data_IF_264463426015
#
_entry.id   IF_264463426015
#
_cell.length_a   1.000
_cell.length_b   1.000
_cell.length_c   1.000
_cell.angle_alpha   90.00
_cell.angle_beta   90.00
_cell.angle_gamma   90.00
#
_symmetry.space_group_name_H-M   'P 1'
#
loop_
_entity.id
_entity.type
_entity.pdbx_description
1 polymer ?
#
# COMPACT_ATOMS: atom_id res chain seq x y z
N UNK A 1 18.56 -13.59 -8.87
CA UNK A 1 17.92 -12.97 -7.96
C UNK A 1 19.32 -13.22 -6.37
N UNK A 2 20.25 -13.90 -6.55
CA UNK A 2 21.05 -14.17 -5.14
C UNK A 2 22.35 -12.60 -5.81
N UNK A 3 22.62 -12.02 -6.55
CA UNK A 3 23.29 -11.54 -6.77
C UNK A 3 21.93 -9.87 -6.89
N UNK A 4 21.74 -9.94 -7.45
CA UNK A 4 20.46 -8.68 -7.00
C UNK A 4 20.16 -8.05 -6.13
N UNK A 5 19.88 -9.39 -5.16
CA UNK A 5 19.40 -8.95 -3.67
C UNK A 5 21.00 -8.62 -3.01
N UNK A 6 22.11 -8.98 -3.20
CA UNK A 6 23.57 -8.62 -2.55
C UNK A 6 23.80 -7.03 -2.60
N UNK A 7 23.33 -6.76 -4.36
CA UNK A 7 23.52 -5.03 -4.43
C UNK A 7 22.65 -4.02 -3.66
N UNK A 8 21.41 -5.11 -3.61
CA UNK A 8 20.61 -3.89 -3.42
C UNK A 8 20.34 -4.05 -1.56
N UNK A 9 21.14 -5.02 -1.08
CA UNK A 9 21.06 -4.86 0.54
C UNK A 9 22.49 -3.93 0.71
N UNK A 10 23.85 -4.26 0.25
CA UNK A 10 24.90 -3.28 -0.14
C UNK A 10 24.38 -1.79 -0.27
N UNK A 11 23.35 -1.44 -0.90
CA UNK A 11 23.35 -0.21 -1.40
C UNK A 11 22.25 0.38 -0.37
N UNK A 12 21.15 -0.46 0.74
CA UNK A 12 20.34 0.30 1.15
C UNK A 12 21.62 0.25 2.83
N UNK A 13 22.56 -0.55 3.30
CA UNK A 13 23.28 -0.02 4.26
C UNK A 13 24.07 0.88 4.10
N UNK A 14 25.01 1.36 2.34
CA UNK A 14 25.41 2.70 2.67
C UNK A 14 24.96 3.67 2.55
N UNK A 15 23.73 3.84 2.03
CA UNK A 15 22.28 4.92 2.34
C UNK A 15 22.26 5.13 3.80
N UNK A 16 22.39 3.88 4.44
CA UNK A 16 21.87 3.68 6.28
C UNK A 16 23.10 4.67 6.98
N UNK A 17 24.30 4.03 6.30
CA UNK A 17 25.67 4.53 6.53
C UNK A 17 25.87 5.84 6.31
N UNK A 18 25.57 6.68 5.43
CA UNK A 18 25.56 8.03 4.89
C UNK A 18 24.67 9.17 5.73
N UNK A 19 23.40 8.06 6.15
CA UNK A 19 22.77 8.69 6.63
C UNK A 19 22.47 8.91 8.39
N UNK A 20 23.96 7.99 9.05
CA UNK A 20 24.13 7.95 10.15
C UNK A 20 25.17 8.91 10.66
N UNK A 21 25.80 8.77 9.32
CA UNK A 21 27.21 10.53 10.01
C UNK A 21 26.60 11.71 9.43
N UNK A 22 25.67 11.90 8.67
CA UNK A 22 24.29 13.22 8.41
C UNK A 22 23.97 13.82 9.38
N UNK A 23 22.88 12.57 10.18
CA UNK A 23 22.54 12.81 11.29
C UNK A 23 22.98 13.09 12.71
N UNK A 24 24.18 11.94 12.62
CA UNK A 24 25.29 12.92 13.46
C UNK A 24 25.78 14.33 12.98
N UNK A 25 26.20 14.41 12.49
CA UNK A 25 26.75 16.01 11.94
C UNK A 25 25.41 17.54 12.39
N UNK A 26 24.23 16.50 12.27
CA UNK A 26 22.97 17.23 12.11
C UNK A 26 22.76 17.63 14.04
N UNK A 27 22.84 16.59 14.69
CA UNK A 27 22.48 16.64 16.05
C UNK A 27 23.55 17.22 16.71
N UNK A 28 25.01 17.53 16.16
CA UNK A 28 25.88 18.00 16.86
C UNK A 28 25.69 19.83 16.78
N UNK A 29 25.15 19.79 15.33
CA UNK A 29 24.42 21.87 14.87
C UNK A 29 23.80 22.14 16.26
N UNK A 30 22.51 20.82 15.96
CA UNK A 30 21.35 21.02 17.34
C UNK A 30 21.60 22.18 18.33
N UNK A 31 21.02 23.74 17.90
CA UNK A 31 20.84 24.52 19.06
C UNK A 31 21.05 24.36 20.40
N UNK A 32 21.16 24.58 21.64
CA UNK A 32 20.80 24.12 22.84
C UNK A 32 19.58 24.60 23.17
N UNK A 33 19.23 23.54 24.39
CA UNK A 33 17.86 23.65 24.42
C UNK A 33 16.81 25.03 24.96
N UNK A 34 16.37 25.85 24.25
CA UNK A 34 15.90 26.99 23.99
C UNK A 34 15.45 27.51 26.02
N UNK A 35 15.76 28.44 26.33
CA UNK A 35 15.07 28.45 27.76
C UNK A 35 14.05 29.07 27.52
N UNK A 36 12.92 29.70 28.06
CA UNK A 36 11.52 29.94 28.81
C UNK A 36 11.92 31.31 28.67
N UNK A 37 12.00 32.29 27.02
CA UNK A 37 12.50 33.85 27.03
C UNK A 37 13.72 33.80 26.50
N UNK A 38 13.69 32.78 25.41
CA UNK A 38 14.94 32.73 23.65
C UNK A 38 14.63 34.05 23.27
N UNK A 39 15.76 34.47 22.77
CA UNK A 39 15.62 35.96 21.49
C UNK A 39 14.90 35.30 20.97
N UNK A 40 14.40 35.90 19.90
CA UNK A 40 13.84 35.90 18.23
C UNK A 40 14.82 35.22 17.11
N UNK A 41 16.55 35.72 17.59
CA UNK A 41 17.49 35.03 16.59
C UNK A 41 17.32 33.52 17.01
N UNK A 42 17.53 33.23 18.71
CA UNK A 42 17.57 31.54 18.84
C UNK A 42 16.46 30.90 18.15
N UNK A 43 15.22 31.28 18.76
CA UNK A 43 13.94 30.53 17.92
C UNK A 43 14.16 30.73 16.35
N UNK A 44 14.45 31.40 15.75
CA UNK A 44 14.81 31.08 14.20
C UNK A 44 16.16 30.19 13.92
N UNK A 45 17.13 29.73 14.69
CA UNK A 45 18.39 29.13 14.51
C UNK A 45 17.77 27.82 14.76
N UNK A 46 16.55 27.62 15.88
CA UNK A 46 16.08 26.61 16.01
C UNK A 46 15.27 25.67 14.87
N UNK A 47 14.37 26.97 14.31
CA UNK A 47 13.35 26.88 13.64
C UNK A 47 14.34 26.34 12.04
N UNK A 48 15.12 26.96 11.74
CA UNK A 48 16.28 26.90 10.87
C UNK A 48 16.60 24.86 10.35
N UNK A 49 17.37 24.74 11.64
CA UNK A 49 17.87 23.58 12.07
C UNK A 49 16.41 22.55 12.12
N UNK A 50 15.07 22.90 12.93
CA UNK A 50 14.34 21.95 12.48
C UNK A 50 14.33 21.21 11.11
N UNK A 51 14.03 22.37 10.11
CA UNK A 51 13.78 22.66 8.70
C UNK A 51 14.45 22.05 8.35
N UNK A 52 15.87 22.05 8.54
CA UNK A 52 17.29 21.34 7.94
C UNK A 52 16.88 19.98 8.01
N UNK A 53 17.26 19.61 9.45
CA UNK A 53 17.08 18.04 9.71
C UNK A 53 15.86 16.97 9.04
N UNK A 54 14.76 17.46 8.92
CA UNK A 54 13.22 17.35 8.53
C UNK A 54 13.37 17.01 6.86
N UNK A 55 13.94 18.13 5.92
CA UNK A 55 14.33 17.68 4.87
C UNK A 55 15.38 16.70 4.67
N UNK A 56 16.21 16.52 5.53
CA UNK A 56 17.97 15.34 5.31
C UNK A 56 16.75 14.49 5.47
N UNK A 57 16.11 14.22 6.58
CA UNK A 57 15.56 12.76 6.75
C UNK A 57 14.47 12.25 5.93
N UNK A 58 13.78 13.54 5.30
CA UNK A 58 13.02 13.66 3.60
C UNK A 58 13.33 12.71 2.98
N UNK A 59 14.53 13.63 2.56
CA UNK A 59 15.76 12.95 1.70
C UNK A 59 16.20 11.49 1.57
N UNK A 60 16.46 11.21 2.96
CA UNK A 60 17.30 9.89 3.06
C UNK A 60 16.00 8.87 3.17
N UNK A 61 14.67 9.07 3.41
CA UNK A 61 13.52 8.13 3.40
C UNK A 61 13.03 7.88 2.03
N UNK A 62 13.21 9.03 0.88
CA UNK A 62 12.78 9.06 -0.36
C UNK A 62 14.18 8.46 -1.32
N UNK A 63 15.52 8.32 -0.63
CA UNK A 63 16.12 7.16 -1.64
C UNK A 63 16.10 6.20 -1.44
N UNK A 64 15.66 5.81 0.59
CA UNK A 64 15.57 4.33 0.61
C UNK A 64 14.06 3.74 0.14
N UNK A 65 12.95 4.59 -0.61
CA UNK A 65 11.70 4.10 -1.40
C UNK A 65 11.90 3.63 -2.27
N UNK A 66 13.08 4.41 -3.12
CA UNK A 66 13.93 4.46 -4.20
C UNK A 66 14.36 3.19 -4.30
N UNK A 67 15.16 2.43 -3.79
CA UNK A 67 16.09 1.77 -3.99
C UNK A 67 15.25 0.03 -3.56
N UNK A 68 14.20 0.58 -2.76
CA UNK A 68 13.56 -0.41 -2.37
C UNK A 68 12.42 -0.67 -3.96
N UNK A 69 12.14 0.48 -4.12
CA UNK A 69 11.22 0.06 -5.48
C UNK A 69 11.75 -0.32 -6.71
N UNK A 70 13.20 0.20 -6.99
CA UNK A 70 14.22 -0.55 -7.81
C UNK A 70 14.07 -1.93 -7.93
N UNK A 71 14.71 -2.51 -6.51
CA UNK A 71 15.10 -3.97 -6.27
C UNK A 71 13.57 -4.43 -6.45
N UNK A 72 12.63 -3.93 -6.05
CA UNK A 72 11.60 -4.31 -6.54
C UNK A 72 11.08 -4.75 -7.64
N UNK A 73 11.31 -3.67 -8.31
CA UNK A 73 11.33 -3.91 -10.39
C UNK A 73 12.14 -4.65 -10.96
N UNK A 74 13.58 -5.03 -10.42
CA UNK A 74 14.09 -6.27 -11.07
C UNK A 74 14.09 -6.75 -10.60
N UNK A 75 13.47 -7.86 -9.49
CA UNK A 75 12.97 -9.03 -9.19
C UNK A 75 11.60 -9.41 -9.34
N UNK A 76 10.79 -7.98 -10.15
CA UNK A 76 9.44 -8.69 -10.06
C UNK A 76 9.11 -9.67 -11.64
N UNK A 77 10.29 -9.63 -12.36
CA UNK A 77 10.01 -10.34 -13.21
C UNK A 77 11.05 -11.43 -13.31
N UNK A 78 10.73 -11.71 -11.72
CA UNK A 78 11.17 -13.60 -11.50
C UNK A 78 10.64 -14.01 -10.24
N UNK A 79 9.79 -13.15 -9.74
CA UNK A 79 8.76 -13.17 -9.13
C UNK A 79 7.83 -14.09 -9.31
N UNK A 80 7.09 -15.48 -8.96
CA UNK A 80 6.03 -15.72 -9.18
C UNK A 80 5.14 -14.86 -9.24
N UNK A 81 3.82 -14.61 -10.74
CA UNK A 81 3.12 -13.36 -10.17
C UNK A 81 1.89 -14.13 -9.20
N UNK A 82 1.86 -14.90 -8.83
CA UNK A 82 0.88 -15.61 -8.00
C UNK A 82 2.04 -15.96 -6.74
N UNK A 83 2.41 -15.17 -5.75
CA UNK A 83 3.38 -15.30 -4.90
C UNK A 83 2.26 -14.86 -3.24
N UNK A 84 1.97 -15.88 -2.59
CA UNK A 84 1.35 -15.69 -1.55
C UNK A 84 1.80 -14.27 -0.45
N UNK A 85 1.59 -13.84 -0.17
CA UNK A 85 1.90 -12.57 0.48
C UNK A 85 2.25 -12.90 1.94
N UNK A 86 1.12 -13.40 2.40
CA UNK A 86 1.05 -14.41 4.18
C UNK A 86 -0.60 -14.67 4.44
N UNK A 87 -0.98 -14.44 5.63
CA UNK A 87 -2.48 -15.02 6.23
C UNK A 87 -2.86 -13.73 7.54
N UNK A 88 -3.60 -13.63 7.80
CA UNK A 88 -4.16 -12.93 8.71
C UNK A 88 -4.56 -13.71 9.91
N UNK A 89 -4.84 -13.47 10.69
CA UNK A 89 -5.73 -14.58 12.12
C UNK A 89 -6.82 -15.44 11.76
N UNK A 90 -7.91 -14.69 10.41
CA UNK A 90 -8.48 -15.23 9.96
C UNK A 90 -8.29 -16.80 9.03
N UNK A 91 -7.35 -16.70 8.79
CA UNK A 91 -6.92 -17.51 8.08
C UNK A 91 -6.97 -17.07 6.44
N UNK A 92 -7.39 -15.66 6.14
CA UNK A 92 -7.40 -15.25 4.95
C UNK A 92 -6.25 -15.02 3.93
N UNK A 93 -5.99 -15.37 2.91
CA UNK A 93 -4.73 -15.78 2.28
C UNK A 93 -4.32 -14.28 1.10
N UNK A 94 -3.12 -13.61 1.19
CA UNK A 94 -3.45 -12.51 1.00
C UNK A 94 -1.89 -12.58 -0.69
N UNK A 95 -2.19 -12.36 -1.83
CA UNK A 95 -1.41 -12.32 -2.74
C UNK A 95 -1.66 -11.34 -3.51
N UNK A 96 -0.48 -10.82 -3.90
CA UNK A 96 0.13 -9.43 -4.88
C UNK A 96 0.51 -9.92 -6.42
N UNK A 97 -0.69 -9.39 -7.04
CA UNK A 97 -0.52 -9.77 -8.40
C UNK A 97 0.19 -8.46 -8.91
N UNK A 98 1.50 -9.06 -9.50
CA UNK A 98 2.35 -7.97 -10.65
C UNK A 98 2.01 -8.41 -11.72
N UNK A 99 1.59 -7.53 -12.92
CA UNK A 99 1.65 -7.47 -14.30
C UNK A 99 2.58 -8.07 -15.01
N UNK A 100 2.42 -8.28 -16.11
CA UNK A 100 3.38 -8.47 -17.17
C UNK A 100 4.38 -7.30 -17.93
N UNK A 101 5.01 -8.13 -17.94
CA UNK A 101 6.75 -7.54 -18.58
C UNK A 101 6.93 -6.68 -19.30
N UNK A 102 5.84 -5.38 -19.30
CA UNK A 102 5.85 -3.52 -19.73
C UNK A 102 6.64 -3.20 -18.68
N UNK A 103 5.50 -3.62 -17.35
CA UNK A 103 6.40 -2.64 -16.05
C UNK A 103 5.11 -1.77 -16.06
N UNK A 104 4.26 -1.50 -16.51
CA UNK A 104 2.93 0.16 -17.00
C UNK A 104 2.10 -0.12 -15.87
N UNK A 105 1.90 1.01 -15.32
CA UNK A 105 0.39 1.13 -14.83
C UNK A 105 -0.35 1.23 -15.29
N UNK A 106 -1.46 0.43 -15.39
CA UNK A 106 -2.49 1.35 -16.10
C UNK A 106 -2.80 2.11 -15.52
N UNK A 107 -3.84 3.47 -16.25
CA UNK A 107 -4.53 4.34 -15.35
C UNK A 107 -5.47 3.71 -14.50
N UNK A 108 -5.79 4.99 -14.05
CA UNK A 108 -6.61 4.44 -12.44
C UNK A 108 -8.18 3.70 -12.54
N UNK A 109 -8.48 4.58 -13.81
CA UNK A 109 -9.81 4.13 -14.46
C UNK A 109 -10.02 2.03 -14.73
N UNK A 110 -9.10 2.01 -15.15
CA UNK A 110 -8.98 0.43 -15.81
C UNK A 110 -8.30 -0.57 -14.54
N UNK A 111 -7.60 0.03 -13.75
CA UNK A 111 -7.42 -0.20 -12.71
C UNK A 111 -8.65 -1.01 -11.42
N UNK A 112 -9.17 -0.09 -11.56
CA UNK A 112 -10.65 0.29 -10.22
C UNK A 112 -11.58 -0.60 -11.14
N UNK A 113 -11.88 -0.82 -12.49
CA UNK A 113 -12.93 -1.51 -12.90
C UNK A 113 -11.97 -2.71 -13.43
N UNK A 114 -11.11 -3.55 -12.83
CA UNK A 114 -10.48 -4.68 -12.85
C UNK A 114 -10.70 -5.40 -14.40
N UNK A 115 -10.48 -4.54 -15.22
CA UNK A 115 -10.42 -4.49 -16.79
C UNK A 115 -9.54 -5.65 -17.50
N UNK A 116 -7.88 -5.24 -16.88
CA UNK A 116 -6.92 -5.87 -17.12
C UNK A 116 -6.07 -6.43 -15.99
N UNK A 117 -5.44 -7.40 -16.16
CA UNK A 117 -4.38 -7.74 -15.07
C UNK A 117 -3.55 -6.36 -14.54
N UNK A 118 -3.81 -6.37 -13.84
CA UNK A 118 -3.17 -4.85 -12.70
C UNK A 118 -2.31 -4.90 -11.84
N UNK A 119 -1.77 -4.31 -11.12
CA UNK A 119 -1.16 -4.46 -10.22
C UNK A 119 -1.85 -4.19 -9.13
N UNK A 120 -2.26 -4.94 -8.19
CA UNK A 120 -3.73 -5.17 -7.17
C UNK A 120 -3.29 -6.59 -5.66
N UNK A 121 -3.84 -6.33 -4.47
CA UNK A 121 -3.33 -6.87 -3.89
C UNK A 121 -5.18 -7.54 -3.96
N UNK A 122 -4.83 -8.90 -4.37
CA UNK A 122 -5.82 -9.86 -3.91
C UNK A 122 -6.23 -10.70 -2.70
N UNK A 123 -7.21 -10.99 -2.02
CA UNK A 123 -7.58 -11.60 -0.87
C UNK A 123 -8.83 -12.59 -0.88
N UNK A 124 -8.51 -13.79 -0.18
CA UNK A 124 -9.28 -15.45 -0.66
C UNK A 124 -9.85 -15.45 1.30
N UNK A 125 -11.24 -14.93 0.99
CA UNK A 125 -11.84 -15.79 2.16
C UNK A 125 -13.27 -14.25 2.29
N UNK A 126 -13.90 -13.90 3.50
CA UNK A 126 -14.61 -13.20 4.29
C UNK A 126 -14.00 -11.94 3.69
N UNK A 127 -14.85 -10.83 3.52
CA UNK A 127 -14.35 -9.17 3.66
C UNK A 127 -14.22 -8.56 4.60
N UNK A 128 -12.70 -8.31 4.85
CA UNK A 128 -12.53 -7.55 5.48
C UNK A 128 -13.48 -5.91 5.79
N UNK A 129 -13.87 -6.11 7.10
CA UNK A 129 -15.26 -5.53 7.31
C UNK A 129 -15.30 -3.73 7.03
N UNK A 130 -13.58 -3.44 7.90
CA UNK A 130 -13.44 -2.29 8.03
C UNK A 130 -12.28 -1.85 6.73
N UNK A 131 -11.82 -2.01 5.83
CA UNK A 131 -11.43 -1.86 4.66
C UNK A 131 -12.23 -1.06 3.67
N UNK A 132 -14.08 -1.16 3.94
CA UNK A 132 -14.62 -0.67 3.02
C UNK A 132 -15.35 0.60 3.84
N UNK A 133 -15.16 1.00 5.12
CA UNK A 133 -15.72 2.24 5.86
C UNK A 133 -14.73 2.76 6.63
N UNK A 134 -14.37 3.49 6.29
CA UNK A 134 -13.99 4.87 6.90
C UNK A 134 -14.37 5.26 7.94
N UNK A 135 -14.55 5.04 9.39
CA UNK A 135 -15.15 5.78 10.20
C UNK A 135 -15.83 7.31 10.18
N UNK A 136 -14.52 7.93 9.74
CA UNK A 136 -14.52 9.50 9.50
C UNK A 136 -15.26 9.88 7.94
N UNK A 137 -14.89 8.69 7.08
CA UNK A 137 -15.78 9.38 6.01
C UNK A 137 -17.00 9.49 5.62
N UNK A 138 -17.90 10.48 5.52
CA UNK A 138 -19.23 10.52 5.34
C UNK A 138 -19.71 9.90 4.27
N UNK A 139 -20.32 9.07 4.38
CA UNK A 139 -20.70 7.89 3.36
C UNK A 139 -21.09 9.14 2.64
N UNK A 140 -20.05 8.25 0.60
CA UNK A 140 -20.14 8.84 -0.42
C UNK A 140 -21.40 9.05 -1.17
N UNK A 141 -22.15 10.47 -0.98
CA UNK A 141 -23.15 10.64 -1.85
C UNK A 141 -22.81 10.25 -3.21
N UNK A 142 -23.96 9.51 -3.95
CA UNK A 142 -23.78 9.04 -4.98
C UNK A 142 -23.43 9.88 -6.23
N UNK A 143 -22.14 10.16 -6.33
CA UNK A 143 -21.33 11.15 -7.22
C UNK A 143 -22.11 10.82 -8.52
N UNK A 144 -23.47 11.77 -9.03
CA UNK A 144 -23.72 11.55 -10.46
C UNK A 144 -22.44 12.31 -11.50
N UNK A 145 -21.36 11.39 -11.26
CA UNK A 145 -20.01 12.00 -12.28
C UNK A 145 -19.65 11.04 -13.42
N UNK A 146 -20.57 11.55 -14.82
CA UNK A 146 -19.75 11.20 -15.59
C UNK A 146 -19.50 9.24 -15.87
N UNK A 147 -20.13 8.75 -16.27
CA UNK A 147 -19.58 7.77 -16.62
C UNK A 147 -18.94 8.13 -18.34
N UNK A 148 -19.13 9.16 -18.77
CA UNK A 148 -19.13 8.77 -20.41
C UNK A 148 -17.53 8.86 -20.43
N UNK A 149 -16.73 9.24 -19.53
CA UNK A 149 -15.27 9.38 -19.47
C UNK A 149 -14.24 7.39 -19.90
N UNK A 150 -14.99 6.74 -19.47
CA UNK A 150 -14.72 5.61 -19.35
C UNK A 150 -14.35 4.69 -20.55
N UNK A 151 -15.80 5.07 -21.09
CA UNK A 151 -15.95 4.51 -22.89
C UNK A 151 -14.92 4.94 -23.54
N UNK A 152 -14.35 6.45 -23.31
CA UNK A 152 -13.25 7.03 -24.90
C UNK A 152 -11.99 6.39 -23.85
N UNK A 153 -11.67 6.04 -22.63
CA UNK A 153 -9.91 5.33 -22.33
C UNK A 153 -10.38 4.13 -22.67
N UNK A 154 -11.53 3.28 -22.67
CA UNK A 154 -11.15 1.16 -22.95
C UNK A 154 -11.43 1.50 -24.92
N UNK A 155 -11.14 2.24 -25.41
CA UNK A 155 -10.97 1.91 -26.89
C UNK A 155 -11.97 1.46 -27.91
N UNK A 156 -13.16 1.60 -27.12
CA UNK A 156 -14.45 0.97 -28.39
C UNK A 156 -14.28 -0.17 -28.08
N UNK A 157 -13.94 -1.05 -27.27
CA UNK A 157 -14.64 -2.41 -27.35
C UNK A 157 -15.49 -2.57 -26.97
N UNK A 158 -16.77 -2.74 -27.74
CA UNK A 158 -17.91 -3.00 -27.66
C UNK A 158 -18.10 -4.15 -26.76
N UNK A 159 -18.70 -3.99 -25.68
CA UNK A 159 -19.17 -5.52 -24.49
C UNK A 159 -19.93 -6.40 -24.66
N UNK A 160 -20.07 -6.97 -26.02
CA UNK A 160 -20.42 -8.21 -26.11
C UNK A 160 -20.91 -9.10 -25.19
N UNK A 161 -21.90 -9.10 -24.38
CA UNK A 161 -22.71 -10.00 -23.94
C UNK A 161 -21.57 -10.41 -22.07
N UNK A 162 -22.11 -10.40 -21.15
CA UNK A 162 -23.07 -10.67 -20.16
C UNK A 162 -22.50 -10.42 -18.54
N UNK A 163 -23.60 -9.83 -17.97
CA UNK A 163 -24.86 -10.09 -17.47
C UNK A 163 -25.30 -8.82 -16.99
N UNK A 164 -26.54 -8.51 -17.15
CA UNK A 164 -27.73 -8.76 -15.97
C UNK A 164 -28.12 -7.19 -15.02
N UNK A 165 -28.77 -6.36 -15.94
CA UNK A 165 -30.23 -5.33 -15.20
C UNK A 165 -30.81 -6.50 -14.47
N UNK A 166 -30.79 -6.20 -12.95
CA UNK A 166 -31.80 -6.46 -12.43
C UNK A 166 -31.95 -5.22 -11.46
N UNK A 167 -32.82 -4.61 -11.62
CA UNK A 167 -33.32 -3.19 -10.17
C UNK A 167 -34.65 -4.67 -9.96
N UNK A 168 -34.21 -5.07 -8.94
CA UNK A 168 -35.32 -5.30 -7.46
C UNK A 168 -34.58 -5.39 -6.25
N UNK A 169 -35.07 -4.55 -5.39
CA UNK A 169 -35.10 -4.21 -4.08
C UNK A 169 -35.44 -5.23 -3.10
N UNK A 170 -34.01 -6.10 -2.91
CA UNK A 170 -34.86 -6.79 -1.79
C UNK A 170 -33.31 -7.21 -1.50
N UNK A 171 -32.51 -6.73 -0.28
CA UNK A 171 -31.46 -6.56 0.28
C UNK A 171 -31.55 -7.55 1.03
N UNK A 172 -31.49 -9.21 0.33
CA UNK A 172 -31.11 -10.14 1.06
C UNK A 172 -29.51 -10.23 1.88
N UNK A 173 -29.59 -9.95 3.29
CA UNK A 173 -28.32 -9.60 4.03
C UNK A 173 -27.80 -11.73 3.96
N UNK A 174 -27.83 -11.89 2.69
CA UNK A 174 -27.83 -13.50 2.85
C UNK A 174 -26.38 -13.99 2.69
N UNK A 175 -25.36 -12.89 1.73
CA UNK A 175 -24.46 -13.30 0.84
C UNK A 175 -23.05 -12.96 1.70
N UNK A 176 -23.45 -12.23 2.62
CA UNK A 176 -21.89 -11.27 3.39
C UNK A 176 -21.18 -12.20 3.82
N UNK A 177 -21.26 -13.41 4.16
CA UNK A 177 -20.46 -14.51 4.44
C UNK A 177 -19.64 -15.51 4.28
N UNK A 178 -20.14 -14.97 2.17
CA UNK A 178 -19.47 -16.24 1.81
C UNK A 178 -17.84 -16.18 1.35
N UNK A 179 -16.94 -16.48 1.41
CA UNK A 179 -15.80 -16.80 1.09
C UNK A 179 -15.35 -16.22 -0.89
N UNK A 180 -14.77 -15.24 -1.05
CA UNK A 180 -14.56 -15.25 -2.18
C UNK A 180 -13.56 -14.04 -2.13
N UNK A 181 -13.31 -13.94 -3.47
CA UNK A 181 -12.31 -13.16 -4.02
C UNK A 181 -12.02 -11.64 -3.60
N UNK A 182 -11.47 -11.03 -2.97
CA UNK A 182 -11.31 -9.40 -2.82
C UNK A 182 -10.21 -8.67 -3.71
N UNK A 183 -10.50 -7.53 -4.35
CA UNK A 183 -9.40 -7.12 -5.00
C UNK A 183 -9.29 -5.59 -4.29
N UNK A 184 -7.77 -5.22 -4.02
CA UNK A 184 -7.43 -3.82 -3.55
C UNK A 184 -6.59 -3.55 -4.42
N UNK A 185 -7.03 -2.05 -5.14
CA UNK A 185 -6.43 -1.70 -6.20
C UNK A 185 -5.20 0.04 -5.81
N UNK A 186 -5.75 0.41 -5.09
CA UNK A 186 -5.22 2.18 -4.61
C UNK A 186 -4.73 1.50 -3.70
N UNK A 187 -3.34 2.45 -3.48
CA UNK A 187 -2.29 2.43 -2.36
C UNK A 187 -3.06 2.71 -0.76
N UNK A 188 -4.05 3.35 -0.89
CA UNK A 188 -4.86 4.09 0.15
C UNK A 188 -5.39 2.65 0.76
N UNK A 189 -6.41 1.77 -0.03
CA UNK A 189 -7.12 0.84 0.50
C UNK A 189 -6.09 -0.33 0.61
N UNK A 190 -4.77 -0.42 0.16
CA UNK A 190 -4.10 -1.55 0.58
C UNK A 190 -2.99 -1.37 1.64
N UNK A 191 -2.94 0.22 2.40
CA UNK A 191 -3.03 0.72 3.67
C UNK A 191 -3.51 0.42 5.12
N UNK A 192 -5.14 0.46 4.29
CA UNK A 192 -6.20 0.55 5.23
C UNK A 192 -6.51 -1.10 5.69
N UNK A 193 -6.10 -1.78 4.60
CA UNK A 193 -5.71 -3.51 4.56
C UNK A 193 -4.79 -4.16 5.66
N UNK A 194 -3.52 -3.01 5.53
CA UNK A 194 -2.71 -3.50 6.97
C UNK A 194 -2.91 -2.87 7.96
N UNK A 195 -3.33 -1.94 8.18
CA UNK A 195 -3.90 -1.29 9.53
C UNK A 195 -4.82 -2.64 10.39
N UNK A 196 -5.93 -2.99 9.44
CA UNK A 196 -6.97 -3.53 9.92
C UNK A 196 -6.76 -4.70 9.85
N UNK A 197 -5.46 -5.57 9.21
CA UNK A 197 -4.60 -7.08 9.75
C UNK A 197 -3.77 -7.36 11.14
N UNK A 198 -3.35 -5.87 11.24
CA UNK A 198 -2.64 -5.56 12.54
C UNK A 198 -3.19 -5.03 13.50
N UNK A 199 -4.74 -4.34 13.36
CA UNK A 199 -5.84 -4.13 14.16
C UNK A 199 -6.10 -5.44 15.14
N UNK A 200 -7.03 -6.17 13.55
CA UNK A 200 -7.43 -7.66 14.12
C UNK A 200 -6.10 -8.41 15.27
N UNK A 201 -5.23 -8.74 14.35
CA UNK A 201 -4.16 -9.33 15.44
C UNK A 201 -4.40 -8.54 16.76
N UNK A 202 -4.00 -7.44 16.84
CA UNK A 202 -3.86 -7.04 18.24
C UNK A 202 -4.79 -7.44 19.33
N UNK A 203 -6.14 -7.59 18.70
CA UNK A 203 -7.80 -7.50 19.35
C UNK A 203 -7.80 -8.98 19.78
N UNK A 204 -6.96 -9.91 18.50
CA UNK A 204 -6.89 -11.11 19.63
C UNK A 204 -6.05 -11.42 20.65
N UNK A 205 -4.89 -11.04 20.56
CA UNK A 205 -3.98 -10.87 21.73
C UNK A 205 -4.23 -9.85 23.20
N UNK A 206 -5.43 -9.23 23.05
CA UNK A 206 -6.11 -8.65 23.73
C UNK A 206 -6.75 -9.37 24.47
N UNK A 207 -7.24 -10.12 23.99
CA UNK A 207 -8.81 -11.28 24.19
C UNK A 207 -10.00 -10.34 23.67
N UNK A 208 -9.93 -9.04 23.13
CA UNK A 208 -11.05 -8.50 22.49
C UNK A 208 -12.07 -9.22 21.62
N UNK A 209 -11.14 -9.73 20.87
CA UNK A 209 -12.03 -10.50 20.17
C UNK A 209 -11.46 -12.61 19.81
N UNK A 210 -12.54 -12.83 20.08
CA UNK A 210 -12.65 -14.66 20.36
C UNK A 210 -11.29 -15.19 19.27
N UNK A 211 -10.41 -16.13 19.56
CA UNK A 211 -9.08 -16.65 19.24
C UNK A 211 -9.78 -17.37 17.93
N UNK A 212 -9.29 -17.35 16.50
CA UNK A 212 -10.04 -18.02 15.41
C UNK A 212 -9.76 -19.16 15.87
N UNK A 213 -11.07 -19.94 15.29
CA UNK A 213 -11.32 -21.44 15.31
C UNK A 213 -10.34 -22.64 14.61
N UNK A 214 -10.05 -23.64 14.93
CA UNK A 214 -8.77 -24.46 14.20
C UNK A 214 -9.47 -24.40 12.41
N UNK A 215 -8.93 -24.18 11.33
CA UNK A 215 -9.29 -24.04 10.10
C UNK A 215 -9.26 -25.54 9.95
N UNK A 216 -9.88 -26.28 8.51
CA UNK A 216 -9.97 -27.58 8.35
C UNK A 216 -9.51 -28.05 7.60
N UNK A 217 -8.08 -26.96 7.40
CA UNK A 217 -7.15 -27.38 6.16
C UNK A 217 -6.01 -27.47 7.16
N UNK A 218 -6.19 -27.67 8.76
CA UNK A 218 -4.96 -28.28 9.23
C UNK A 218 -4.38 -27.78 9.60
N UNK A 219 -3.83 -26.41 9.03
CA UNK A 219 -2.60 -25.12 9.29
C UNK A 219 -2.52 -25.03 10.58
N UNK A 220 -1.46 -24.03 11.42
CA UNK A 220 -1.55 -24.00 12.50
C UNK A 220 -2.08 -22.12 12.57
N UNK A 221 -2.31 -21.40 13.43
CA UNK A 221 -2.89 -20.02 14.20
C UNK A 221 -1.48 -19.22 13.33
N UNK A 222 -1.64 -18.05 12.69
CA UNK A 222 -0.90 -17.21 12.11
C UNK A 222 -0.40 -16.53 13.37
N UNK A 223 0.97 -16.30 13.57
CA UNK A 223 1.72 -16.00 14.57
C UNK A 223 1.81 -14.89 14.51
N UNK A 224 2.20 -13.94 15.55
CA UNK A 224 2.26 -12.19 15.32
C UNK A 224 3.11 -11.64 14.71
N UNK A 225 4.07 -12.39 14.32
CA UNK A 225 5.47 -12.76 13.24
C UNK A 225 4.88 -12.23 11.89
N UNK A 226 4.20 -13.16 11.67
CA UNK A 226 3.44 -13.82 10.51
C UNK A 226 2.85 -12.31 9.74
N UNK A 227 1.79 -11.99 10.91
CA UNK A 227 0.86 -10.51 10.46
C UNK A 227 1.97 -9.72 10.49
N UNK A 228 2.79 -9.26 11.06
CA UNK A 228 3.96 -7.85 11.06
C UNK A 228 4.16 -7.72 9.60
N UNK A 229 4.86 -9.07 9.09
CA UNK A 229 5.78 -9.57 7.83
C UNK A 229 4.59 -9.30 6.69
N UNK A 230 3.21 -9.96 6.77
CA UNK A 230 1.91 -9.44 5.93
C UNK A 230 1.68 -7.94 6.08
N UNK A 231 1.89 -7.24 6.90
CA UNK A 231 1.57 -5.79 7.08
C UNK A 231 2.79 -5.34 6.64
N UNK A 232 4.39 -5.21 6.70
CA UNK A 232 5.35 -4.97 5.81
C UNK A 232 5.22 -5.33 4.53
N UNK A 233 4.69 -6.12 4.02
CA UNK A 233 4.63 -6.68 2.51
C UNK A 233 3.19 -5.86 1.97
N UNK A 234 2.02 -5.92 2.92
CA UNK A 234 1.09 -4.83 2.07
C UNK A 234 1.92 -3.10 1.84
N UNK A 235 1.97 -2.84 3.09
CA UNK A 235 2.68 -1.28 3.30
C UNK A 235 3.59 -1.26 1.77
N UNK A 236 4.94 -2.13 1.77
CA UNK A 236 5.66 -2.08 0.48
C UNK A 236 5.20 -1.91 -0.74
N UNK A 237 3.90 -3.16 -0.93
CA UNK A 237 3.54 -2.70 -2.06
C UNK A 237 2.76 -1.60 -2.51
N UNK A 238 2.14 -0.72 -1.28
CA UNK A 238 1.40 0.58 -1.82
C UNK A 238 2.31 1.11 -1.73
N UNK A 239 3.39 1.72 -1.52
CA UNK A 239 4.59 2.35 -1.20
C UNK A 239 4.88 2.37 -2.94
N UNK A 240 5.39 1.16 -3.59
CA UNK A 240 5.52 1.07 -4.75
C UNK A 240 4.55 1.48 -5.94
N UNK A 241 3.44 0.45 -5.57
CA UNK A 241 2.38 1.34 -6.44
C UNK A 241 2.34 2.69 -6.52
N UNK A 242 2.19 3.61 -5.29
CA UNK A 242 2.15 4.93 -5.30
C UNK A 242 3.33 5.84 -6.13
N UNK A 243 4.47 5.13 -5.57
CA UNK A 243 5.56 5.86 -6.52
C UNK A 243 5.21 5.54 -8.05
N UNK A 244 4.50 3.84 -8.48
CA UNK A 244 4.52 4.17 -10.19
C UNK A 244 3.30 5.09 -10.16
N UNK A 245 2.05 5.18 -9.62
CA UNK A 245 0.88 6.19 -10.29
C UNK A 245 1.92 7.47 -10.56
N UNK A 246 3.04 8.13 -10.20
CA UNK A 246 3.55 9.12 -9.45
C UNK A 246 4.35 9.64 -11.12
N UNK A 247 4.78 8.13 -11.48
CA UNK A 247 5.83 8.48 -13.12
C UNK A 247 4.92 8.33 -14.04
N UNK A 248 3.63 7.62 -13.92
CA UNK A 248 2.10 7.78 -14.86
C UNK A 248 1.80 9.41 -14.87
N UNK A 249 1.51 9.88 -14.08
CA UNK A 249 1.23 11.24 -14.06
C UNK A 249 2.20 12.05 -14.52
N UNK A 250 3.73 11.95 -14.30
CA UNK A 250 4.62 12.84 -14.56
C UNK A 250 4.97 12.82 -15.68
N UNK A 251 4.16 11.83 -16.59
CA UNK A 251 4.30 11.44 -18.13
C UNK A 251 3.64 12.00 -18.05
N UNK A 252 2.04 11.96 -18.13
CA UNK A 252 1.13 12.63 -18.75
C UNK A 252 1.39 14.05 -18.48
N UNK A 253 1.75 14.55 -17.73
CA UNK A 253 1.77 16.14 -17.96
C UNK A 253 2.81 15.99 -18.93
N UNK A 254 4.00 15.89 -18.95
CA UNK A 254 4.88 15.98 -19.67
C UNK A 254 4.46 16.01 -21.21
N UNK A 255 3.79 15.02 -21.55
CA UNK A 255 3.26 14.68 -23.03
C UNK A 255 2.15 15.81 -23.68
N UNK A 256 1.81 16.52 -22.81
CA UNK A 256 0.72 17.90 -22.71
C UNK A 256 1.58 19.22 -23.12
N UNK A 257 2.78 19.34 -22.98
CA UNK A 257 3.73 20.74 -23.32
C UNK A 257 4.39 20.42 -24.82
#
# INVERSE_FOLDING_TARGET
MKEKSKVWTKEVKQEEERWQEERGRLVFERPGKTQKGASRAELERERTYKAKYAAANKAHKLTLATLNSSFFLSNSASLSRFAPLGRDVDGRMYYILSPYADGRVHPRAVREAGTRWSWFVAVWGKRPESAAATPDEPKPEPSEGSTLDVERALGGVSPSSSSSLTESESESDLDLDQEQWHAFTTPTEIRRLAKWADHVAASCVSGERAAPEARADGLPPTTGREISLLCEGLNGFADYLEWRCREEDEKEEAGKS
#
